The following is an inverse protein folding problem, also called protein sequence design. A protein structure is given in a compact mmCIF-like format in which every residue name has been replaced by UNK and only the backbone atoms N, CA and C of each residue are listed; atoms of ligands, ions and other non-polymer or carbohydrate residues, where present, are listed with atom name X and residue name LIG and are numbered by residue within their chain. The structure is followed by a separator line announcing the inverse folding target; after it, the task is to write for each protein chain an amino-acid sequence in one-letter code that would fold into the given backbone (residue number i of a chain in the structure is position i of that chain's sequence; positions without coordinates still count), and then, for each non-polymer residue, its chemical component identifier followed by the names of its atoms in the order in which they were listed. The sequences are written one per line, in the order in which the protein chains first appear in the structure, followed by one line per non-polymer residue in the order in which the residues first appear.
data_IF_711130220768
#
_entry.id   IF_711130220768
#
_cell.length_a   1.000
_cell.length_b   1.000
_cell.length_c   1.000
_cell.angle_alpha   90.00
_cell.angle_beta   90.00
_cell.angle_gamma   90.00
#
_symmetry.space_group_name_H-M   'P 1'
#
loop_
_entity.id
_entity.type
_entity.pdbx_description
1 polymer ?
#
# COMPACT_ATOMS: atom_id res chain seq x y z
N UNK A 1 31.85 -1.68 -32.18
CA UNK A 1 30.86 -1.04 -31.14
C UNK A 1 29.69 -1.95 -30.93
N UNK A 2 29.46 -2.97 -30.19
CA UNK A 2 28.42 -3.91 -29.93
C UNK A 2 27.56 -3.28 -29.09
N UNK A 3 25.92 -2.59 -29.63
CA UNK A 3 25.52 -1.71 -29.10
C UNK A 3 24.52 -3.32 -28.07
N UNK A 4 24.48 -2.90 -27.17
CA UNK A 4 23.70 -4.29 -26.27
C UNK A 4 22.46 -3.31 -25.93
N UNK A 5 21.46 -3.81 -26.45
CA UNK A 5 20.26 -3.19 -25.98
C UNK A 5 20.11 -4.18 -24.74
N UNK A 6 20.05 -3.58 -24.04
CA UNK A 6 19.41 -4.21 -22.75
C UNK A 6 17.91 -4.76 -23.23
N UNK A 7 17.38 -5.44 -22.18
CA UNK A 7 16.15 -6.44 -22.53
C UNK A 7 15.49 -5.39 -21.96
N UNK A 8 14.68 -4.83 -22.60
CA UNK A 8 13.18 -4.19 -21.93
C UNK A 8 12.80 -4.56 -20.73
N UNK A 9 13.18 -3.91 -19.64
CA UNK A 9 12.16 -4.37 -18.03
C UNK A 9 13.23 -4.87 -17.35
N UNK A 10 14.59 -4.89 -17.21
CA UNK A 10 15.47 -4.67 -16.09
C UNK A 10 15.98 -3.38 -15.46
N UNK A 11 15.59 -3.13 -14.42
CA UNK A 11 15.89 -2.17 -13.75
C UNK A 11 17.29 -1.68 -13.73
N UNK A 12 17.86 -0.66 -13.97
CA UNK A 12 19.25 -0.32 -14.49
C UNK A 12 19.84 0.59 -12.86
N UNK A 13 20.50 0.40 -12.17
CA UNK A 13 21.28 0.43 -11.23
C UNK A 13 22.44 1.92 -11.77
N UNK A 14 22.19 3.14 -10.97
CA UNK A 14 22.88 4.29 -11.94
C UNK A 14 23.77 4.41 -10.57
N UNK A 15 25.19 4.79 -10.79
CA UNK A 15 26.24 5.22 -10.05
C UNK A 15 26.32 6.34 -8.78
N UNK A 16 26.08 6.54 -7.66
CA UNK A 16 25.53 6.87 -6.72
C UNK A 16 26.86 7.45 -6.13
N UNK A 17 26.94 8.81 -4.74
CA UNK A 17 27.55 8.70 -4.10
C UNK A 17 27.01 8.51 -2.71
N UNK A 18 25.89 7.57 -2.71
CA UNK A 18 24.98 7.21 -1.18
C UNK A 18 26.20 6.20 -0.69
N UNK A 19 26.48 6.20 0.25
CA UNK A 19 27.81 4.86 0.65
C UNK A 19 27.22 4.05 1.74
N UNK A 20 25.35 3.24 1.56
CA UNK A 20 24.68 2.38 1.60
C UNK A 20 25.16 1.28 1.33
N UNK A 21 25.44 0.28 1.90
CA UNK A 21 26.11 -1.34 1.77
C UNK A 21 25.24 -1.82 0.37
N UNK A 22 26.14 -2.33 -0.24
CA UNK A 22 25.98 -2.82 -1.93
C UNK A 22 24.47 -3.71 -1.67
N UNK A 23 24.54 -4.61 -0.54
CA UNK A 23 23.78 -5.33 0.12
C UNK A 23 22.16 -5.07 0.44
N UNK A 24 22.19 -3.76 1.11
CA UNK A 24 21.45 -2.95 1.87
C UNK A 24 20.72 -2.36 0.36
N UNK A 25 21.03 -1.93 -0.27
CA UNK A 25 20.97 -1.09 -1.30
C UNK A 25 19.83 -2.07 -2.20
N UNK A 26 20.50 -3.29 -2.37
CA UNK A 26 19.51 -4.52 -3.26
C UNK A 26 18.16 -4.87 -2.27
N UNK A 27 18.45 -4.98 -1.43
CA UNK A 27 17.10 -5.42 -0.72
C UNK A 27 16.37 -4.35 -0.45
N UNK A 28 16.98 -2.95 -0.30
CA UNK A 28 16.16 -1.60 -0.32
C UNK A 28 15.19 -1.41 -1.70
N UNK A 29 15.98 -1.67 -2.88
CA UNK A 29 15.51 -1.38 -4.23
C UNK A 29 14.36 -2.15 -4.38
N UNK A 30 14.77 -3.63 -4.31
CA UNK A 30 13.54 -4.71 -4.75
C UNK A 30 12.44 -4.67 -3.67
N UNK A 31 12.61 -4.25 -2.11
CA UNK A 31 11.06 -3.64 -1.26
C UNK A 31 10.66 -2.35 -1.72
N UNK A 32 11.22 -1.18 -2.18
CA UNK A 32 10.54 -0.33 -3.11
C UNK A 32 10.07 -0.36 -3.88
N UNK A 33 10.38 -0.81 -4.95
CA UNK A 33 9.50 -1.21 -6.85
C UNK A 33 8.45 -2.28 -6.31
N UNK A 34 8.72 -3.04 -5.16
CA UNK A 34 7.41 -4.25 -4.68
C UNK A 34 6.28 -3.22 -4.74
N UNK A 35 6.41 -2.16 -3.43
CA UNK A 35 5.46 -1.21 -2.82
C UNK A 35 5.36 -0.30 -3.55
N UNK A 36 6.20 0.66 -4.72
CA UNK A 36 5.32 1.38 -5.64
C UNK A 36 4.34 0.73 -6.30
N UNK A 37 4.85 -0.52 -6.51
CA UNK A 37 3.71 -1.11 -7.61
C UNK A 37 2.28 -1.29 -7.12
N UNK A 38 2.57 -2.01 -5.54
CA UNK A 38 1.21 -2.04 -4.81
C UNK A 38 0.75 -1.00 -4.54
N UNK A 39 1.24 0.07 -3.94
CA UNK A 39 0.94 1.51 -3.49
C UNK A 39 0.04 2.30 -4.52
N UNK A 40 0.65 1.86 -6.04
CA UNK A 40 -0.22 2.82 -7.54
C UNK A 40 -1.42 2.09 -7.39
N UNK A 41 -1.10 1.01 -7.53
CA UNK A 41 -2.51 -0.39 -7.71
C UNK A 41 -3.53 0.93 -6.52
N UNK A 42 -2.76 0.11 -5.50
CA UNK A 42 -4.53 0.84 -4.40
C UNK A 42 -4.61 1.85 -4.34
N UNK A 43 -3.99 3.07 -5.26
CA UNK A 43 -4.03 4.42 -5.29
C UNK A 43 -5.42 4.05 -6.36
N UNK A 44 -5.43 3.35 -7.43
CA UNK A 44 -6.06 3.84 -8.56
C UNK A 44 -7.49 2.60 -7.74
N UNK A 45 -7.59 1.58 -6.85
CA UNK A 45 -8.57 0.63 -6.56
C UNK A 45 -9.54 1.65 -5.76
N UNK A 46 -8.91 3.19 -4.77
CA UNK A 46 -9.63 4.09 -3.70
C UNK A 46 -10.38 4.83 -5.26
N UNK A 47 -9.91 5.32 -6.19
CA UNK A 47 -10.48 6.08 -7.08
C UNK A 47 -11.95 5.01 -8.09
N UNK A 48 -11.24 3.93 -8.04
CA UNK A 48 -13.00 3.23 -8.61
C UNK A 48 -13.93 2.71 -7.63
N UNK A 49 -13.49 2.86 -6.21
CA UNK A 49 -14.79 3.17 -5.61
C UNK A 49 -14.77 4.03 -5.30
N UNK A 50 -14.11 4.81 -5.07
CA UNK A 50 -14.47 6.65 -5.20
C UNK A 50 -15.79 6.79 -6.19
N UNK A 51 -15.50 6.56 -7.48
CA UNK A 51 -16.29 6.97 -8.78
C UNK A 51 -17.73 5.95 -8.55
N UNK A 52 -18.05 4.95 -7.90
CA UNK A 52 -19.11 3.93 -8.56
C UNK A 52 -19.71 3.52 -6.77
N UNK A 53 -18.98 3.90 -5.75
CA UNK A 53 -20.17 3.80 -4.73
C UNK A 53 -21.66 4.61 -4.28
N UNK A 54 -22.54 3.30 -4.24
CA UNK A 54 -23.68 4.35 -3.68
C UNK A 54 -24.19 3.42 -2.50
N UNK A 55 -25.31 4.66 -1.39
CA UNK A 55 -25.72 4.40 -0.56
C UNK A 55 -25.92 5.35 0.62
N UNK A 56 -26.65 5.04 1.42
CA UNK A 56 -26.53 6.07 2.50
C UNK A 56 -24.81 6.50 3.00
N UNK A 57 -24.68 8.09 3.35
CA UNK A 57 -23.24 8.32 3.78
C UNK A 57 -22.59 8.20 2.53
N UNK A 58 -22.96 8.05 1.06
CA UNK A 58 -22.10 8.43 0.00
C UNK A 58 -20.87 9.82 0.21
N UNK A 59 -21.60 11.12 0.61
CA UNK A 59 -21.00 12.46 0.34
C UNK A 59 -19.56 12.43 1.27
N UNK A 60 -19.96 11.58 2.69
CA UNK A 60 -18.45 11.65 3.18
C UNK A 60 -17.69 10.17 3.15
N UNK A 61 -18.27 9.29 2.28
CA UNK A 61 -17.16 8.44 2.26
C UNK A 61 -16.28 8.82 0.82
N UNK A 62 -17.11 9.04 0.08
CA UNK A 62 -16.53 9.83 -1.15
C UNK A 62 -15.28 10.67 -1.12
N UNK A 63 -15.58 11.79 -0.03
CA UNK A 63 -15.10 12.93 0.18
C UNK A 63 -13.59 12.17 1.09
N UNK A 64 -13.54 11.23 1.86
CA UNK A 64 -12.81 10.16 2.60
C UNK A 64 -11.94 9.66 1.61
N UNK A 65 -12.31 9.18 0.46
CA UNK A 65 -11.60 8.23 -0.17
C UNK A 65 -10.46 9.13 -1.30
N UNK A 66 -11.13 10.51 -1.23
CA UNK A 66 -10.57 11.68 -2.27
C UNK A 66 -9.04 12.04 -0.94
N UNK A 67 -9.09 11.74 -0.13
CA UNK A 67 -7.74 12.26 0.92
C UNK A 67 -6.90 11.18 1.07
N UNK A 68 -7.49 9.99 1.01
CA UNK A 68 -6.55 8.94 1.09
C UNK A 68 -6.17 8.97 -0.22
N UNK A 69 -6.70 8.82 -1.31
CA UNK A 69 -5.66 8.81 -2.45
C UNK A 69 -4.80 10.02 -2.74
N UNK A 70 -5.05 11.01 -2.39
CA UNK A 70 -3.83 11.88 -2.23
C UNK A 70 -2.55 11.81 -1.28
N UNK A 71 -3.10 11.45 0.07
CA UNK A 71 -2.18 10.73 0.93
C UNK A 71 -1.46 9.64 0.52
N UNK A 72 -1.73 8.43 -0.27
CA UNK A 72 -0.99 7.82 -0.70
C UNK A 72 -0.17 8.17 -2.02
N UNK A 73 -0.81 8.87 -2.92
CA UNK A 73 0.06 9.16 -3.76
C UNK A 73 1.39 10.13 -3.83
N UNK A 74 0.97 10.85 -2.35
CA UNK A 74 2.25 11.25 -1.98
C UNK A 74 3.37 10.09 -1.40
N UNK A 75 2.83 9.74 -0.86
CA UNK A 75 3.60 8.19 0.11
C UNK A 75 4.43 7.37 -1.09
N UNK A 76 3.73 7.24 -2.12
CA UNK A 76 4.53 6.67 -3.34
C UNK A 76 5.20 7.74 -4.12
N UNK A 77 5.55 8.40 -4.23
CA UNK A 77 6.20 10.01 -4.56
C UNK A 77 7.74 9.60 -3.97
N UNK A 78 7.18 9.51 -2.40
CA UNK A 78 8.50 8.99 -1.53
C UNK A 78 9.33 8.07 -1.59
N UNK A 79 8.24 6.69 -1.68
CA UNK A 79 8.88 5.11 -2.41
C UNK A 79 10.23 5.28 -3.23
N UNK A 80 8.94 5.60 -4.66
CA UNK A 80 9.57 5.67 -5.82
C UNK A 80 10.82 6.59 -5.81
N UNK A 81 10.76 8.23 -4.85
CA UNK A 81 12.42 8.81 -4.87
C UNK A 81 13.48 8.25 -4.11
N UNK A 82 13.38 7.55 -3.41
CA UNK A 82 13.74 6.37 -2.55
C UNK A 82 14.28 6.03 -3.10
N UNK A 83 13.88 4.94 -4.43
CA UNK A 83 14.22 3.73 -4.80
C UNK A 83 15.28 4.66 -5.55
N UNK A 84 15.01 6.00 -6.15
CA UNK A 84 15.78 6.59 -7.31
C UNK A 84 17.28 7.20 -6.61
N UNK A 85 16.82 7.48 -5.14
CA UNK A 85 18.10 8.07 -4.20
C UNK A 85 19.36 7.03 -4.15
N UNK A 86 19.15 5.76 -4.14
CA UNK A 86 19.74 4.63 -4.19
C UNK A 86 20.25 4.03 -5.41
N UNK A 87 20.15 4.51 -6.34
CA UNK A 87 20.64 4.59 -7.57
C UNK A 87 20.00 3.76 -8.80
N UNK A 88 18.27 3.71 -8.06
CA UNK A 88 17.46 2.45 -8.93
C UNK A 88 16.37 3.78 -10.05
N UNK A 89 16.28 1.96 -10.85
CA UNK A 89 15.03 3.28 -11.61
C UNK A 89 13.37 2.91 -10.83
N UNK A 90 12.44 4.25 -10.16
CA UNK A 90 11.29 3.93 -10.30
C UNK A 90 10.27 3.18 -10.96
N UNK A 91 9.54 1.98 -10.70
CA UNK A 91 9.11 1.30 -11.78
C UNK A 91 7.58 1.39 -11.86
N UNK A 92 7.07 2.15 -12.07
CA UNK A 92 5.69 2.89 -11.98
C UNK A 92 4.64 3.07 -13.23
N UNK A 93 5.05 2.41 -14.30
CA UNK A 93 4.18 2.40 -15.33
C UNK A 93 2.94 1.40 -15.01
N UNK A 94 1.92 1.67 -16.13
CA UNK A 94 0.80 0.73 -15.97
C UNK A 94 0.84 -0.80 -16.54
N UNK A 95 1.61 -0.72 -17.42
CA UNK A 95 2.15 -1.95 -17.66
C UNK A 95 2.77 -3.19 -16.49
N UNK A 96 4.08 -2.18 -15.68
CA UNK A 96 4.54 -2.95 -14.70
C UNK A 96 3.84 -3.27 -13.53
N UNK A 97 2.69 -2.28 -13.01
CA UNK A 97 2.15 -2.15 -12.10
C UNK A 97 0.84 -3.44 -12.39
N UNK A 98 0.62 -3.72 -13.20
CA UNK A 98 -0.32 -4.56 -13.82
C UNK A 98 0.61 -5.98 -13.56
N UNK A 99 1.86 -6.06 -13.95
CA UNK A 99 2.33 -7.25 -13.48
C UNK A 99 3.54 -8.00 -12.25
N UNK A 100 3.37 -6.40 -11.42
CA UNK A 100 4.27 -6.78 -10.06
C UNK A 100 3.18 -6.37 -8.95
N UNK A 101 1.92 -5.65 -9.14
CA UNK A 101 1.45 -6.01 -8.25
C UNK A 101 0.93 -7.19 -7.11
N UNK A 102 0.80 -7.12 -6.09
CA UNK A 102 0.44 -8.43 -5.67
C UNK A 102 -0.89 -7.97 -4.70
N UNK A 103 -1.54 -7.31 -4.66
CA UNK A 103 -2.79 -7.00 -4.75
C UNK A 103 -3.88 -7.82 -4.93
N UNK A 104 -4.92 -8.37 -4.60
CA UNK A 104 -5.93 -8.62 -5.32
C UNK A 104 -7.00 -7.81 -6.27
N UNK A 105 -6.97 -8.28 -7.48
CA UNK A 105 -7.56 -7.79 -8.59
C UNK A 105 -9.11 -6.93 -7.93
N UNK A 106 -9.01 -5.76 -8.24
CA UNK A 106 -10.09 -5.12 -7.88
C UNK A 106 -11.77 -5.35 -8.28
N UNK A 107 -12.28 -6.18 -7.55
CA UNK A 107 -13.87 -5.90 -8.29
C UNK A 107 -14.74 -4.87 -8.81
N UNK A 108 -15.19 -5.25 -10.07
CA UNK A 108 -15.70 -4.10 -11.15
C UNK A 108 -17.36 -3.98 -11.20
N UNK A 109 -18.18 -4.95 -10.28
CA UNK A 109 -19.24 -5.21 -10.48
C UNK A 109 -20.02 -4.98 -8.73
N UNK A 110 -19.31 -4.29 -7.83
CA UNK A 110 -20.39 -4.08 -6.85
C UNK A 110 -20.56 -2.51 -6.60
N UNK A 111 -21.62 -1.99 -5.66
CA UNK A 111 -21.83 -0.55 -5.84
C UNK A 111 -22.23 -0.10 -4.80
N UNK A 112 -22.54 -0.97 -3.84
CA UNK A 112 -22.99 -0.76 -2.07
C UNK A 112 -21.59 -0.13 -2.05
N UNK A 113 -21.78 0.92 -0.38
CA UNK A 113 -20.48 1.28 -0.27
C UNK A 113 -20.04 0.13 0.98
N UNK A 114 -20.75 -0.42 1.30
CA UNK A 114 -20.32 -1.92 1.99
C UNK A 114 -19.36 -2.23 1.59
N UNK A 115 -19.79 -3.05 0.17
CA UNK A 115 -18.63 -4.08 -0.46
C UNK A 115 -17.76 -3.26 -0.83
N UNK A 116 -17.58 -1.92 -0.95
CA UNK A 116 -16.62 -1.41 -1.71
C UNK A 116 -15.53 -0.94 -0.39
N UNK A 117 -16.33 -0.91 0.69
CA UNK A 117 -15.67 -0.65 2.19
C UNK A 117 -14.50 -1.87 1.96
N UNK A 118 -15.70 -2.85 2.04
CA UNK A 118 -14.93 -4.38 2.68
C UNK A 118 -13.43 -4.70 1.47
N UNK A 119 -13.98 -4.59 0.04
CA UNK A 119 -12.80 -4.36 -0.89
C UNK A 119 -12.01 -3.57 -0.69
N UNK A 120 -11.54 -2.62 -0.26
CA UNK A 120 -10.89 -1.84 0.17
C UNK A 120 -9.84 -2.56 1.23
N UNK A 121 -10.53 -3.05 2.37
CA UNK A 121 -10.06 -2.86 3.61
C UNK A 121 -9.02 -4.61 3.12
N UNK A 122 -9.70 -5.01 2.28
CA UNK A 122 -8.75 -6.65 2.02
C UNK A 122 -7.08 -6.10 1.49
N UNK A 123 -7.22 -4.58 1.00
CA UNK A 123 -6.30 -4.30 0.10
C UNK A 123 -5.07 -3.27 0.92
N UNK A 124 -5.89 -3.11 1.80
CA UNK A 124 -5.00 -1.77 2.50
C UNK A 124 -4.67 -3.20 3.43
N UNK A 125 -5.20 -4.10 4.18
CA UNK A 125 -4.77 -4.99 4.82
C UNK A 125 -3.20 -5.62 4.64
N UNK A 126 -3.57 -6.04 3.17
CA UNK A 126 -2.42 -6.55 2.56
C UNK A 126 -1.46 -5.70 2.07
N UNK A 127 -1.38 -4.28 1.77
CA UNK A 127 -0.05 -3.49 2.23
C UNK A 127 0.22 -3.31 2.70
N UNK A 128 -0.53 -3.09 3.77
CA UNK A 128 0.32 -2.63 5.59
C UNK A 128 0.85 -3.23 5.73
N UNK A 129 0.31 -4.86 6.17
CA UNK A 129 1.47 -6.25 6.06
C UNK A 129 2.59 -6.18 5.56
N UNK A 130 2.80 -6.07 4.06
CA UNK A 130 3.69 -5.81 3.18
C UNK A 130 4.59 -5.14 3.27
N UNK A 131 4.26 -3.63 3.87
CA UNK A 131 5.17 -2.64 4.29
C UNK A 131 5.96 -3.28 5.95
N UNK A 132 4.74 -3.64 6.58
CA UNK A 132 5.43 -4.13 7.85
C UNK A 132 6.95 -4.81 7.50
N UNK A 133 6.29 -6.11 7.10
CA UNK A 133 7.66 -6.52 6.42
C UNK A 133 8.71 -6.11 5.60
N UNK A 134 8.68 -4.97 4.89
CA UNK A 134 9.89 -4.02 4.70
C UNK A 134 10.55 -3.24 5.51
N UNK A 135 10.00 -3.26 6.84
CA UNK A 135 10.45 -2.05 7.69
C UNK A 135 11.61 -3.31 8.36
N UNK A 136 11.18 -4.42 8.84
CA UNK A 136 12.47 -5.54 9.21
C UNK A 136 13.33 -5.68 8.16
N UNK A 137 12.91 -6.03 6.84
CA UNK A 137 13.81 -6.35 5.78
C UNK A 137 14.92 -5.55 5.29
N UNK A 138 14.53 -4.42 6.02
CA UNK A 138 15.69 -2.66 5.17
C UNK A 138 16.28 -2.76 6.39
N UNK A 139 15.69 -2.86 7.69
CA UNK A 139 16.83 -2.19 9.09
C UNK A 139 17.55 -3.33 8.97
N UNK A 140 17.24 -5.04 8.90
CA UNK A 140 18.09 -5.92 9.23
C UNK A 140 19.56 -5.69 8.35
N UNK A 141 18.58 -5.59 6.73
CA UNK A 141 20.00 -5.37 5.68
C UNK A 141 20.36 -4.08 5.77
N UNK A 142 20.08 -3.11 7.13
CA UNK A 142 21.42 -1.95 6.95
C UNK A 142 20.71 -0.22 6.43
N UNK A 143 19.59 -0.49 5.93
CA UNK A 143 19.43 0.23 5.21
C UNK A 143 17.92 1.02 6.74
N UNK A 144 18.51 2.05 7.77
CA UNK A 144 17.16 2.56 8.45
C UNK A 144 16.72 3.16 8.01
N UNK A 145 17.35 4.05 7.10
CA UNK A 145 16.70 5.40 6.06
C UNK A 145 15.31 5.17 5.43
N UNK A 146 15.73 4.12 4.78
CA UNK A 146 14.23 3.18 3.85
C UNK A 146 13.08 2.51 5.20
N UNK A 147 13.86 1.71 6.47
CA UNK A 147 13.14 1.09 7.42
C UNK A 147 12.39 2.33 7.77
N UNK A 148 12.84 3.83 8.33
CA UNK A 148 12.19 4.64 8.37
C UNK A 148 10.87 5.33 7.48
N UNK A 149 11.08 5.21 5.93
CA UNK A 149 10.21 5.38 4.99
C UNK A 149 9.13 4.83 5.28
N UNK A 150 9.61 3.19 5.23
CA UNK A 150 8.19 2.39 5.33
C UNK A 150 7.64 2.22 6.85
N UNK A 151 7.96 3.29 7.77
CA UNK A 151 7.18 3.27 9.08
C UNK A 151 6.85 4.32 8.73
N UNK A 152 6.79 5.14 7.85
CA UNK A 152 5.96 6.72 8.16
C UNK A 152 4.50 6.02 7.03
N UNK A 153 4.83 5.25 6.06
CA UNK A 153 3.89 4.47 5.05
C UNK A 153 2.92 3.61 5.77
N UNK A 154 3.66 2.43 7.10
CA UNK A 154 2.66 2.28 7.46
C UNK A 154 2.04 2.54 8.75
N UNK A 155 2.30 3.91 9.27
CA UNK A 155 1.62 4.87 10.21
C UNK A 155 0.53 5.12 9.18
N UNK A 156 0.53 5.94 7.79
CA UNK A 156 -0.31 6.16 6.96
C UNK A 156 -2.19 5.31 6.66
N UNK A 157 -0.98 4.13 6.47
CA UNK A 157 -1.77 3.45 5.70
C UNK A 157 -2.87 2.41 6.61
N UNK A 158 -2.29 2.35 8.24
CA UNK A 158 -2.96 1.25 9.24
C UNK A 158 -4.11 2.98 9.76
N UNK A 159 -3.88 4.06 9.83
CA UNK A 159 -4.89 4.87 9.90
C UNK A 159 -5.67 4.86 8.75
N UNK A 160 -5.71 4.78 7.83
CA UNK A 160 -6.79 4.86 6.60
C UNK A 160 -7.23 3.33 6.68
N UNK A 161 -6.83 2.31 7.00
CA UNK A 161 -7.38 1.02 7.18
C UNK A 161 -8.39 0.94 8.46
N UNK A 162 -7.78 1.36 9.43
CA UNK A 162 -8.82 1.52 11.04
C UNK A 162 -10.16 2.67 10.57
N UNK A 163 -9.54 3.54 9.59
CA UNK A 163 -11.03 4.45 9.00
C UNK A 163 -11.92 3.81 8.01
N UNK A 164 -11.70 2.74 7.08
CA UNK A 164 -12.52 1.92 6.60
C UNK A 164 -13.21 0.47 7.42
N UNK A 165 -12.41 0.14 8.11
CA UNK A 165 -13.17 -0.80 9.56
C UNK A 165 -13.98 0.09 10.37
N UNK A 166 -13.67 1.18 10.50
CA UNK A 166 -14.88 1.68 11.82
C UNK A 166 -16.10 1.50 10.86
N UNK A 167 -16.29 2.06 9.82
CA UNK A 167 -17.58 1.99 8.92
C UNK A 167 -18.11 1.06 8.54
N UNK A 168 -17.98 -0.55 8.37
CA UNK A 168 -18.44 -1.48 8.65
C UNK A 168 -18.14 -2.47 9.98
N UNK A 169 -17.38 -2.02 11.22
CA UNK A 169 -17.47 -2.89 12.38
C UNK A 169 -18.66 -2.46 13.13
N UNK A 170 -19.36 -3.47 13.26
CA UNK A 170 -21.07 -3.45 14.52
C UNK A 170 -19.80 -2.69 16.07
N UNK A 171 -20.67 -1.86 17.01
CA UNK A 171 -20.01 -1.29 17.86
C UNK A 171 -20.54 -2.67 18.75
N UNK A 172 -19.23 -3.35 18.97
CA UNK A 172 -19.70 -4.73 20.10
C UNK A 172 -20.58 -3.73 21.17
N UNK A 173 -22.00 -4.57 21.07
CA UNK A 173 -22.87 -4.00 22.31
C UNK A 173 -22.04 -4.54 23.54
N UNK A 174 -22.54 -4.01 24.26
CA UNK A 174 -22.11 -4.21 26.06
C UNK A 174 -22.16 -5.82 25.83
N UNK A 175 -21.14 -6.72 26.51
CA UNK A 175 -21.46 -8.23 26.59
C UNK A 175 -22.61 -8.36 27.44
N UNK A 176 -23.80 -8.90 26.89
CA UNK A 176 -24.83 -9.30 27.12
C UNK A 176 -24.47 -10.00 28.53
N UNK A 177 -24.66 -9.69 29.70
CA UNK A 177 -24.38 -9.80 30.72
C UNK A 177 -25.50 -10.98 30.78
N UNK A 178 -26.07 -11.80 30.27
CA UNK A 178 -27.15 -12.85 30.31
C UNK A 178 -26.70 -14.60 29.74
N UNK A 179 -25.15 -14.97 30.50
CA UNK A 179 -25.57 -16.48 30.84
C UNK A 179 -25.11 -16.66 32.03
N UNK A 180 -25.44 -16.14 33.07
CA UNK A 180 -25.56 -16.77 34.31
C UNK A 180 -26.82 -17.02 35.16
N UNK A 181 -27.38 -18.16 34.33
CA UNK A 181 -28.61 -18.51 35.06
C UNK A 181 -28.66 -19.91 34.64
N UNK A 182 -28.45 -21.20 35.89
CA UNK A 182 -28.89 -22.23 35.30
C UNK A 182 -28.04 -23.38 36.48
N UNK A 183 -27.57 -23.30 38.03
CA UNK A 183 -27.80 -23.98 38.41
C UNK A 183 -28.61 -24.05 39.58
N UNK A 184 -29.61 -24.69 39.66
CA UNK A 184 -30.32 -25.60 40.57
C UNK A 184 -31.14 -26.99 40.37
#
# INVERSE_FOLDING_TARGET
MTDSKGKAGEPRQHRTRNDTDSNAKRVSIEALNARLADGIDLALNIKQAHWNLKGPQFIGIHEMLDGFRTEIDDLNDKVAERAVQLGATALGTATVVSASSKLSPYPTDIYAIADHLSALIDRYAAYANAVRENIDQTDEAGDAGTADLFTEVSRAVDKQLWFLEAHVQEPTGAMRDGDGKGAR
#
